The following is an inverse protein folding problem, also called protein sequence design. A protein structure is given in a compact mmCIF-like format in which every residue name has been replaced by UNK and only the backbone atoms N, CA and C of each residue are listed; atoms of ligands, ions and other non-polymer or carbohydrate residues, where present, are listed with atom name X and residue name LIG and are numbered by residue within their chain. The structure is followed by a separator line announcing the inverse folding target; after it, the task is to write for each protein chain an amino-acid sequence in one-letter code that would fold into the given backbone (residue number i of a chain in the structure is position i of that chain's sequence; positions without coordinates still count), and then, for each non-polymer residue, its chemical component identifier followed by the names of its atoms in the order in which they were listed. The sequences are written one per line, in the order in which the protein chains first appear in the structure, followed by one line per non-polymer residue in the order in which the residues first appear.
data_IF_888721431022
#
_entry.id   IF_888721431022
#
_cell.length_a   1.000
_cell.length_b   1.000
_cell.length_c   1.000
_cell.angle_alpha   90.00
_cell.angle_beta   90.00
_cell.angle_gamma   90.00
#
_symmetry.space_group_name_H-M   'P 1'
#
loop_
_entity.id
_entity.type
_entity.pdbx_description
1 polymer ?
#
# COMPACT_ATOMS: atom_id res chain seq x y z
N UNK A 1 -7.40 1.00 33.81
CA UNK A 1 -5.78 0.91 32.74
C UNK A 1 -5.30 -0.14 31.24
N UNK A 2 -5.69 0.44 30.33
CA UNK A 2 -5.07 -0.35 29.51
C UNK A 2 -4.82 0.45 27.86
N UNK A 3 -4.72 1.75 27.94
CA UNK A 3 -3.87 2.70 26.77
C UNK A 3 -2.72 2.30 26.68
N UNK A 4 -2.04 1.96 27.30
CA UNK A 4 -0.16 2.48 27.41
C UNK A 4 0.37 1.08 26.50
N UNK A 5 -0.07 0.39 26.43
CA UNK A 5 0.76 -1.11 26.07
C UNK A 5 0.73 -0.89 23.97
N UNK A 6 -0.38 -0.84 23.46
CA UNK A 6 -0.99 -1.14 22.09
C UNK A 6 -0.24 0.24 21.61
N UNK A 7 -0.52 1.49 21.92
CA UNK A 7 0.24 2.42 21.20
C UNK A 7 1.52 2.54 20.66
N UNK A 8 2.23 2.13 22.09
CA UNK A 8 3.82 1.87 22.49
C UNK A 8 3.95 0.77 20.98
N UNK A 9 3.79 -0.22 21.34
CA UNK A 9 3.78 -1.43 19.89
C UNK A 9 3.48 -1.11 18.35
N UNK A 10 2.50 -0.16 18.79
CA UNK A 10 2.27 0.08 17.30
C UNK A 10 2.94 1.21 16.63
N UNK A 11 3.31 1.85 17.12
CA UNK A 11 4.46 2.78 17.33
C UNK A 11 5.59 2.37 16.30
N UNK A 12 6.15 1.59 17.56
CA UNK A 12 7.32 0.71 16.82
C UNK A 12 7.11 -0.01 15.66
N UNK A 13 6.48 -0.91 15.68
CA UNK A 13 6.59 -1.64 14.31
C UNK A 13 6.42 -0.48 12.76
N UNK A 14 5.80 0.88 13.10
CA UNK A 14 6.17 1.57 11.66
C UNK A 14 7.47 2.11 12.03
N UNK A 15 8.25 2.62 12.70
CA UNK A 15 9.89 2.82 12.88
C UNK A 15 10.38 1.42 12.41
N UNK A 16 10.28 0.21 12.78
CA UNK A 16 10.58 -0.72 11.98
C UNK A 16 10.40 -1.62 10.80
N UNK A 17 9.45 -1.08 9.94
CA UNK A 17 8.53 -1.33 8.04
C UNK A 17 9.31 -0.63 7.77
N UNK A 18 9.94 -0.57 6.53
CA UNK A 18 10.57 0.62 5.52
C UNK A 18 8.99 0.76 5.33
N UNK A 19 8.42 -0.68 5.07
CA UNK A 19 7.44 -0.26 3.99
C UNK A 19 5.92 0.49 4.34
N UNK A 20 5.94 0.50 6.05
CA UNK A 20 5.23 1.72 6.10
C UNK A 20 5.61 2.67 6.62
N UNK A 21 6.89 3.21 6.82
CA UNK A 21 7.44 4.62 6.28
C UNK A 21 7.13 5.18 5.41
N UNK A 22 7.60 4.25 4.19
CA UNK A 22 6.73 4.69 2.53
C UNK A 22 5.52 5.00 2.47
N UNK A 23 5.00 3.95 3.17
CA UNK A 23 3.04 4.21 3.16
C UNK A 23 2.70 5.43 3.42
N UNK A 24 3.05 5.90 4.58
CA UNK A 24 2.95 7.31 5.25
C UNK A 24 3.47 7.98 4.50
N UNK A 25 4.53 8.53 3.76
CA UNK A 25 4.89 8.92 3.39
C UNK A 25 4.19 9.43 2.01
N UNK A 26 3.65 8.32 1.21
CA UNK A 26 2.80 8.49 -0.08
C UNK A 26 1.63 8.89 0.10
N UNK A 27 0.73 8.35 1.89
CA UNK A 27 -0.49 9.48 2.12
C UNK A 27 -0.25 10.75 2.66
N UNK A 28 0.97 11.13 2.64
CA UNK A 28 1.49 12.58 3.32
C UNK A 28 1.82 13.60 1.71
N UNK A 29 2.22 12.83 1.11
CA UNK A 29 2.84 13.17 -0.58
C UNK A 29 0.43 13.97 -1.09
N UNK A 30 0.16 12.93 -0.74
CA UNK A 30 -1.57 13.49 -1.63
C UNK A 30 -1.92 14.11 -0.73
N UNK A 31 -1.44 14.66 0.20
CA UNK A 31 -2.24 15.29 1.09
C UNK A 31 -2.21 17.07 0.77
N UNK A 32 -2.70 17.33 -0.40
CA UNK A 32 -2.77 18.68 -0.77
C UNK A 32 -3.03 19.85 0.31
N UNK A 33 -3.90 19.57 0.97
CA UNK A 33 -4.56 20.79 2.17
C UNK A 33 -3.37 20.28 3.50
N UNK A 34 -2.95 19.36 3.89
CA UNK A 34 -2.34 19.48 4.95
C UNK A 34 -2.90 19.35 5.86
N UNK A 35 -3.86 18.27 5.69
CA UNK A 35 -5.02 17.88 6.90
C UNK A 35 -3.80 16.61 7.92
N UNK A 36 -3.05 16.44 7.94
CA UNK A 36 -1.86 14.91 8.12
C UNK A 36 -0.98 16.23 9.17
N UNK A 37 -0.67 16.62 8.94
CA UNK A 37 0.56 17.48 9.16
C UNK A 37 1.11 17.36 10.48
N UNK A 38 -0.54 17.91 11.63
CA UNK A 38 0.57 17.47 12.86
C UNK A 38 0.07 16.16 13.46
N UNK A 39 -0.33 14.78 12.19
CA UNK A 39 -0.96 13.37 12.65
C UNK A 39 -0.02 12.77 13.17
N UNK A 40 0.39 11.95 13.93
CA UNK A 40 1.25 10.77 14.21
C UNK A 40 0.95 9.78 12.79
N UNK A 41 2.30 9.24 12.62
CA UNK A 41 2.38 8.56 11.76
C UNK A 41 0.71 6.80 11.69
N UNK A 42 0.80 6.82 12.44
CA UNK A 42 -0.07 5.40 13.39
C UNK A 42 -1.55 5.76 12.94
N UNK A 43 -1.74 6.95 12.36
CA UNK A 43 -3.16 7.51 12.60
C UNK A 43 -3.73 8.18 10.97
N UNK A 44 -1.92 8.58 10.27
CA UNK A 44 -1.87 8.68 9.19
C UNK A 44 -2.42 7.38 8.22
N UNK A 45 -2.10 6.11 8.63
CA UNK A 45 -2.33 4.86 7.82
C UNK A 45 -3.36 4.25 8.46
N UNK A 46 -4.30 4.84 9.58
CA UNK A 46 -4.86 4.06 10.26
C UNK A 46 -6.47 3.47 9.12
N UNK A 47 -6.76 3.95 8.28
CA UNK A 47 -7.58 3.63 7.32
C UNK A 47 -7.20 2.93 6.60
N UNK A 48 -6.01 2.47 6.48
CA UNK A 48 -5.20 0.76 6.07
C UNK A 48 -5.97 -0.04 7.04
N UNK A 49 -5.98 -0.24 8.20
CA UNK A 49 -6.43 -0.97 9.08
C UNK A 49 -7.96 -1.46 9.20
N UNK A 50 -8.67 -2.32 8.82
CA UNK A 50 -9.90 -2.54 9.01
C UNK A 50 -10.18 -3.61 9.24
N UNK A 51 -10.88 -4.26 10.50
CA UNK A 51 -11.30 -5.00 10.74
C UNK A 51 -12.14 -5.93 9.89
N UNK A 52 -11.96 -7.67 10.46
CA UNK A 52 -12.55 -8.45 9.60
C UNK A 52 -13.97 -8.01 9.36
N UNK A 53 -14.87 -7.90 10.46
CA UNK A 53 -16.47 -7.61 10.89
C UNK A 53 -16.31 -6.43 10.09
N UNK A 54 -15.54 -5.39 9.83
CA UNK A 54 -15.90 -3.86 9.01
C UNK A 54 -16.04 -3.74 7.63
N UNK A 55 -14.78 -4.70 7.30
CA UNK A 55 -14.70 -5.42 5.97
C UNK A 55 -16.67 -6.05 5.57
N UNK A 56 -16.51 -7.16 6.44
CA UNK A 56 -17.83 -7.78 6.11
C UNK A 56 -18.86 -6.90 5.82
N UNK A 57 -19.44 -5.63 6.38
CA UNK A 57 -20.15 -4.85 6.58
C UNK A 57 -19.85 -3.49 5.25
N UNK A 58 -18.49 -3.37 4.81
CA UNK A 58 -18.62 -2.57 3.58
C UNK A 58 -19.35 -3.07 2.20
N UNK A 59 -20.54 -2.58 1.84
CA UNK A 59 -21.16 -3.21 0.65
C UNK A 59 -20.18 -3.12 -0.51
N UNK A 60 -20.28 -4.30 -1.41
CA UNK A 60 -19.32 -3.94 -2.75
C UNK A 60 -20.67 -3.41 -3.81
N UNK A 61 -21.76 -2.93 -3.74
CA UNK A 61 -22.41 -2.59 -4.64
C UNK A 61 -22.04 -0.94 -4.85
N UNK A 62 -21.90 -0.52 -6.17
CA UNK A 62 -21.58 0.62 -6.24
C UNK A 62 -20.28 1.00 -6.70
N UNK A 63 -19.89 1.94 -6.91
CA UNK A 63 -18.24 2.77 -6.93
C UNK A 63 -17.59 2.73 -5.97
N UNK A 64 -16.13 2.07 -6.05
CA UNK A 64 -15.06 2.45 -5.58
C UNK A 64 -14.91 3.55 -4.82
N UNK A 65 -15.27 4.11 -3.80
CA UNK A 65 -14.94 5.51 -2.94
C UNK A 65 -13.76 6.11 -3.26
N UNK A 66 -13.37 7.23 -3.86
CA UNK A 66 -12.22 8.00 -4.46
C UNK A 66 -11.00 7.75 -3.77
N UNK A 67 -11.21 8.02 -1.74
CA UNK A 67 -10.20 8.09 -1.00
C UNK A 67 -9.52 6.16 -0.83
N UNK A 68 -10.59 5.44 -1.13
CA UNK A 68 -10.50 3.76 -1.00
C UNK A 68 -9.20 3.53 -2.47
N UNK A 69 -9.82 4.51 -3.50
CA UNK A 69 -8.66 4.20 -4.98
C UNK A 69 -7.65 5.00 -4.71
N UNK A 70 -7.55 6.27 -3.80
CA UNK A 70 -6.24 6.89 -3.64
C UNK A 70 -5.48 5.96 -2.53
N UNK A 71 -6.50 5.33 -1.44
CA UNK A 71 -5.42 4.73 -0.65
C UNK A 71 -5.08 2.76 -1.55
N UNK A 72 -5.40 2.44 -2.13
CA UNK A 72 -4.92 1.29 -3.31
C UNK A 72 -3.70 2.04 -3.69
N UNK A 73 -3.89 3.38 -4.43
CA UNK A 73 -2.75 3.72 -5.11
C UNK A 73 -1.41 4.24 -4.35
N UNK A 74 -1.53 4.51 -3.08
CA UNK A 74 -0.77 5.07 -2.31
C UNK A 74 -0.15 3.40 -2.03
N UNK A 75 -1.07 2.37 -1.52
CA UNK A 75 -0.22 0.88 -1.24
C UNK A 75 0.74 0.61 -1.97
N UNK A 76 0.06 0.45 -3.28
CA UNK A 76 1.24 0.27 -4.45
C UNK A 76 2.33 1.42 -4.93
N UNK A 77 1.98 1.98 -4.63
CA UNK A 77 3.09 3.27 -4.92
C UNK A 77 4.24 2.78 -3.96
N UNK A 78 4.03 2.96 -2.63
CA UNK A 78 4.93 2.20 -1.22
C UNK A 78 5.91 1.43 -1.77
N UNK A 79 4.71 0.30 -2.16
CA UNK A 79 5.79 -0.88 -2.73
C UNK A 79 6.84 -0.74 -3.84
N UNK A 80 6.85 -0.22 -5.05
CA UNK A 80 7.26 0.64 -5.96
C UNK A 80 8.84 1.37 -5.11
N UNK A 81 8.53 2.61 -4.32
CA UNK A 81 9.84 3.53 -4.02
C UNK A 81 10.27 2.06 -3.32
N UNK A 82 9.95 1.31 -2.41
CA UNK A 82 10.82 0.19 -1.88
C UNK A 82 11.63 -0.39 -2.41
N UNK A 83 11.04 -1.24 -3.71
CA UNK A 83 11.49 -1.83 -4.29
C UNK A 83 13.05 -1.13 -5.44
N UNK A 84 12.34 0.04 -5.64
CA UNK A 84 13.54 1.03 -6.23
C UNK A 84 14.39 1.61 -5.46
N UNK A 85 13.99 2.08 -4.48
CA UNK A 85 15.55 1.72 -2.87
C UNK A 85 16.09 0.69 -3.04
N UNK A 86 15.89 -0.07 -3.46
CA UNK A 86 16.41 -1.94 -3.09
C UNK A 86 17.52 -2.29 -4.38
N UNK A 87 16.91 -1.94 -5.13
CA UNK A 87 17.51 -2.22 -6.69
C UNK A 87 17.76 -1.14 -7.40
N UNK A 88 17.37 0.17 -7.62
CA UNK A 88 18.05 1.41 -7.93
C UNK A 88 17.23 1.72 -9.57
N UNK A 89 15.67 0.89 -9.59
CA UNK A 89 14.78 0.62 -10.69
C UNK A 89 14.16 1.86 -10.46
N UNK A 90 13.72 2.51 -11.32
CA UNK A 90 12.42 3.41 -10.89
C UNK A 90 11.55 2.40 -11.20
N UNK A 91 10.57 2.40 -10.52
CA UNK A 91 9.29 2.09 -10.72
C UNK A 91 7.70 2.91 -11.02
N UNK A 92 7.21 2.70 -11.64
CA UNK A 92 5.59 3.56 -11.91
C UNK A 92 4.63 2.30 -11.60
N UNK A 93 3.34 2.65 -11.07
CA UNK A 93 2.42 2.47 -10.73
C UNK A 93 1.09 2.67 -11.44
N UNK A 94 0.26 1.61 -11.92
CA UNK A 94 -0.77 1.89 -12.40
C UNK A 94 -2.21 1.18 -11.53
N UNK A 95 -3.10 1.95 -11.26
CA UNK A 95 -4.60 1.07 -10.42
C UNK A 95 -5.24 1.43 -11.40
N UNK A 96 -5.77 0.76 -12.18
CA UNK A 96 -6.82 0.69 -12.97
C UNK A 96 -8.35 -0.01 -12.26
N UNK A 97 -9.55 0.00 -11.84
CA UNK A 97 -10.63 -0.22 -11.08
C UNK A 97 -12.00 0.11 -12.32
N UNK A 98 -12.67 -0.68 -12.49
CA UNK A 98 -13.92 -0.97 -12.57
C UNK A 98 -14.53 -0.08 -11.71
N UNK A 99 -16.11 0.41 -12.14
CA UNK A 99 -17.48 0.43 -11.28
C UNK A 99 -17.50 -0.09 -10.08
N UNK A 100 -17.60 -1.42 -10.20
CA UNK A 100 -17.75 -2.74 -9.49
C UNK A 100 -16.94 -3.31 -8.79
N UNK A 101 -15.62 -2.25 -8.57
CA UNK A 101 -14.66 -2.96 -7.76
C UNK A 101 -13.38 -3.86 -7.74
N UNK A 102 -13.64 -4.11 -9.44
CA UNK A 102 -12.56 -5.16 -9.89
C UNK A 102 -11.74 -4.29 -11.08
N UNK A 103 -10.25 -5.08 -11.47
CA UNK A 103 -9.12 -4.90 -11.92
C UNK A 103 -7.88 -5.11 -11.49
N UNK A 104 -7.09 -4.11 -11.67
CA UNK A 104 -5.80 -4.57 -11.79
C UNK A 104 -4.58 -3.07 -11.02
N UNK A 105 -4.09 -3.67 -10.14
CA UNK A 105 -2.59 -3.09 -9.60
C UNK A 105 -1.54 -3.10 -10.55
N UNK A 106 -0.81 -2.47 -11.11
CA UNK A 106 0.34 -3.08 -12.02
C UNK A 106 1.82 -1.88 -11.89
N UNK A 107 3.18 -2.56 -11.28
CA UNK A 107 4.20 -1.94 -10.77
C UNK A 107 5.25 -2.74 -12.22
N UNK A 108 5.68 -2.13 -12.65
CA UNK A 108 6.80 -1.81 -13.44
C UNK A 108 7.98 -1.25 -13.90
N UNK A 109 8.97 -1.71 -14.01
CA UNK A 109 10.27 -1.07 -14.25
C UNK A 109 10.96 -1.12 -15.81
N UNK A 110 11.28 -0.07 -16.53
CA UNK A 110 11.35 -0.48 -18.17
C UNK A 110 10.53 -0.78 -19.05
N UNK A 111 10.77 -2.52 -19.11
CA UNK A 111 9.57 -3.12 -20.06
C UNK A 111 9.04 -4.25 -18.98
N UNK A 112 9.68 -4.12 -17.71
CA UNK A 112 9.10 -5.47 -17.29
C UNK A 112 8.20 -5.08 -16.32
N UNK A 113 6.92 -5.94 -15.81
CA UNK A 113 5.85 -5.53 -14.83
C UNK A 113 6.44 -6.64 -13.70
N UNK A 114 7.21 -6.08 -13.08
CA UNK A 114 7.60 -6.72 -11.53
C UNK A 114 6.34 -7.24 -10.68
N UNK A 115 5.07 -6.16 -10.90
CA UNK A 115 3.82 -6.71 -10.10
C UNK A 115 2.60 -6.54 -11.00
N UNK A 116 2.47 -7.71 -11.19
CA UNK A 116 0.44 -7.78 -11.46
C UNK A 116 -0.62 -8.35 -10.71
N UNK A 117 -1.22 -7.36 -10.05
CA UNK A 117 -2.38 -8.27 -8.88
C UNK A 117 -3.68 -7.30 -9.64
N UNK A 118 -4.45 -8.93 -9.41
CA UNK A 118 -6.15 -8.54 -9.75
C UNK A 118 -6.58 -7.77 -8.47
N UNK A 119 -7.15 -6.53 -8.73
CA UNK A 119 -8.48 -6.39 -7.45
C UNK A 119 -9.62 -6.93 -7.67
N UNK A 120 -10.09 -6.93 -6.61
CA UNK A 120 -11.60 -7.65 -6.34
C UNK A 120 -11.85 -7.26 -4.53
N UNK A 121 -13.51 -6.47 -4.82
CA UNK A 121 -14.02 -5.60 -4.13
C UNK A 121 -13.26 -5.06 -3.61
N UNK A 122 -12.59 -4.07 -4.02
CA UNK A 122 -11.66 -2.93 -4.00
C UNK A 122 -12.31 -2.08 -2.53
N UNK A 123 -13.56 -1.88 -2.61
CA UNK A 123 -14.62 -1.48 -1.95
C UNK A 123 -14.03 -1.68 -0.36
N UNK A 124 -13.86 -3.03 0.03
CA UNK A 124 -12.92 -3.67 1.04
C UNK A 124 -11.95 -3.44 1.48
N UNK A 125 -10.73 -2.83 0.72
CA UNK A 125 -9.27 -2.65 0.62
C UNK A 125 -9.12 -2.22 1.98
N UNK A 126 -7.85 -3.00 2.70
CA UNK A 126 -7.83 -2.53 3.92
C UNK A 126 -6.97 -4.37 4.56
N UNK A 127 -6.34 -3.83 6.49
CA UNK A 127 -5.38 -5.19 6.41
C UNK A 127 -6.28 -5.08 8.22
N UNK A 128 -6.34 -6.24 8.24
CA UNK A 128 -6.90 -6.55 9.77
C UNK A 128 -6.06 -6.11 10.59
N UNK A 129 -4.99 -5.58 10.50
CA UNK A 129 -3.72 -5.27 11.81
C UNK A 129 -2.90 -4.45 10.89
N UNK A 130 -2.08 -3.73 11.44
CA UNK A 130 -0.49 -3.02 10.71
C UNK A 130 0.51 -4.13 10.51
N UNK A 131 0.88 -4.98 11.48
CA UNK A 131 1.11 -6.23 11.00
C UNK A 131 1.31 -7.10 9.99
N UNK A 132 0.22 -7.50 9.38
CA UNK A 132 -0.52 -7.52 8.49
C UNK A 132 -0.72 -6.57 7.12
N UNK A 133 -0.55 -6.09 6.91
CA UNK A 133 -0.51 -5.27 6.25
C UNK A 133 1.24 -4.74 6.00
N UNK A 134 1.83 -4.59 6.63
CA UNK A 134 3.52 -4.68 6.34
C UNK A 134 3.73 -5.64 5.75
N UNK A 135 3.74 -7.26 6.06
CA UNK A 135 3.51 -8.19 6.21
C UNK A 135 3.34 -8.57 4.91
N UNK A 136 2.05 -7.59 4.16
CA UNK A 136 1.64 -8.08 2.90
C UNK A 136 2.88 -7.01 2.06
N UNK A 137 2.76 -6.01 2.08
CA UNK A 137 3.38 -4.81 1.57
C UNK A 137 4.86 -5.33 1.50
N UNK A 138 5.36 -5.76 2.66
CA UNK A 138 7.01 -6.40 2.06
C UNK A 138 7.02 -7.55 1.46
N UNK A 139 6.55 -8.88 1.54
CA UNK A 139 6.69 -9.73 0.72
C UNK A 139 5.74 -9.11 -1.18
N UNK A 140 5.50 -7.96 -1.19
CA UNK A 140 5.48 -7.64 -2.49
C UNK A 140 6.69 -6.94 -2.96
N UNK A 141 7.43 -6.31 -2.23
CA UNK A 141 8.40 -5.78 -2.48
C UNK A 141 9.61 -6.77 -2.88
N UNK A 142 9.45 -7.68 -2.44
CA UNK A 142 10.30 -8.78 -2.23
C UNK A 142 10.14 -10.04 -3.78
N UNK A 143 9.18 -9.78 -3.90
CA UNK A 143 8.36 -10.45 -5.01
C UNK A 143 8.93 -9.64 -6.12
N UNK A 144 8.33 -8.30 -6.30
CA UNK A 144 9.13 -7.75 -7.29
C UNK A 144 10.55 -7.31 -7.52
N UNK A 145 11.52 -7.47 -6.42
CA UNK A 145 12.72 -7.24 -6.67
C UNK A 145 13.20 -8.71 -6.84
N UNK A 146 12.72 -9.82 -7.16
CA UNK A 146 13.13 -11.24 -7.37
C UNK A 146 12.64 -11.32 -8.79
N UNK A 147 11.44 -10.36 -9.65
CA UNK A 147 11.23 -10.33 -10.81
C UNK A 147 12.44 -9.32 -11.32
N UNK A 148 13.11 -8.72 -10.84
CA UNK A 148 14.11 -7.63 -11.48
C UNK A 148 15.25 -8.66 -11.32
N UNK A 149 15.63 -9.37 -10.88
CA UNK A 149 16.83 -10.22 -10.42
C UNK A 149 16.81 -11.40 -11.45
N UNK A 150 15.52 -11.11 -12.10
CA UNK A 150 15.38 -12.77 -12.44
C UNK A 150 15.06 -12.07 -14.33
N UNK A 151 14.91 -11.16 -14.32
CA UNK A 151 14.90 -10.22 -15.57
C UNK A 151 15.64 -9.08 -15.69
N UNK A 152 16.76 -8.40 -15.83
CA UNK A 152 17.47 -7.49 -15.37
C UNK A 152 17.39 -7.02 -17.06
N UNK A 153 17.63 -7.26 -17.86
CA UNK A 153 17.45 -6.84 -19.17
C UNK A 153 16.27 -5.67 -19.86
N UNK A 154 15.27 -6.71 -19.18
CA UNK A 154 14.29 -6.25 -19.26
C UNK A 154 13.67 -4.75 -18.34
N UNK A 155 14.27 -5.03 -17.29
CA UNK A 155 14.35 -3.80 -16.28
C UNK A 155 14.72 -2.52 -16.43
N UNK A 156 15.98 -2.71 -17.65
CA UNK A 156 16.87 -1.76 -17.77
C UNK A 156 16.50 -1.24 -18.82
N UNK A 157 15.06 -1.75 -19.77
CA UNK A 157 14.67 -0.96 -20.66
C UNK A 157 15.53 -1.50 -22.01
#
# INVERSE_FOLDING_TARGET
MTTTTTTETTTNIIEESTFLKELVLQVRAQDSYGVYRTWKDELVIANFVVSKEKKSKISIEGDVDPATQLRILCFYRAIAVCIEKQTGKLCQVVTDLSHEGFGWAIVWTGKLVVLSRTLRDAQRFGYPSLKKLAAQGERLVESGIKAIEQFPNAADG
#
